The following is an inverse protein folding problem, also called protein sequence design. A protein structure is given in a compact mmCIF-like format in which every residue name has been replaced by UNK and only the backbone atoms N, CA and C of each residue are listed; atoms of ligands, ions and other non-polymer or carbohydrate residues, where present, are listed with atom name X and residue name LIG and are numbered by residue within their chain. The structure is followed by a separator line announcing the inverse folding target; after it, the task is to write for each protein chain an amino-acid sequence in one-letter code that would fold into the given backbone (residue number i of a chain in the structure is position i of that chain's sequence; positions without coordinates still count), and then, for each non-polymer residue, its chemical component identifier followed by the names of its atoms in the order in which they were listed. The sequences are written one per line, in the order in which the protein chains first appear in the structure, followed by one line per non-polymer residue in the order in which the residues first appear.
data_IF_637563101268
#
_entry.id   IF_637563101268
#
_cell.length_a   1.000
_cell.length_b   1.000
_cell.length_c   1.000
_cell.angle_alpha   90.00
_cell.angle_beta   90.00
_cell.angle_gamma   90.00
#
_symmetry.space_group_name_H-M   'P 1'
#
loop_
_entity.id
_entity.type
_entity.pdbx_description
1 polymer ?
#
# COMPACT_ATOMS: atom_id res chain seq x y z
N UNK A 1 6.15 -18.77 16.46
CA UNK A 1 5.97 -18.47 14.83
C UNK A 1 5.56 -17.47 14.73
N UNK A 2 5.32 -16.73 13.64
CA UNK A 2 5.62 -14.91 13.45
C UNK A 2 3.65 -14.93 13.37
N UNK A 3 2.79 -14.46 14.29
CA UNK A 3 1.67 -14.19 14.06
C UNK A 3 1.34 -12.85 12.99
N UNK A 4 1.71 -11.99 13.34
CA UNK A 4 1.58 -10.72 13.05
C UNK A 4 2.99 -10.01 12.46
N UNK A 5 2.49 -9.38 11.33
CA UNK A 5 3.88 -8.62 10.54
C UNK A 5 3.08 -7.26 10.75
N UNK A 6 3.45 -6.04 11.09
CA UNK A 6 3.23 -4.18 10.87
C UNK A 6 4.50 -3.66 10.43
N UNK A 7 3.46 -2.54 8.99
CA UNK A 7 4.45 -1.91 8.57
C UNK A 7 3.61 -0.46 8.75
N UNK A 8 4.13 0.56 8.37
CA UNK A 8 4.06 1.95 8.28
C UNK A 8 4.71 2.11 7.29
N UNK A 9 3.55 3.54 6.59
CA UNK A 9 3.97 4.23 5.52
C UNK A 9 3.51 5.87 5.62
N UNK A 10 4.33 6.74 5.39
CA UNK A 10 4.11 7.98 5.41
C UNK A 10 2.74 8.64 4.30
N UNK A 11 1.63 9.92 4.87
CA UNK A 11 1.01 10.40 3.89
C UNK A 11 1.91 11.57 3.15
N UNK A 12 1.17 11.94 2.39
CA UNK A 12 2.33 13.40 1.52
C UNK A 12 1.45 14.43 1.33
N UNK A 13 2.74 15.30 0.81
CA UNK A 13 1.53 16.46 0.62
C UNK A 13 2.23 17.35 -0.42
N UNK A 14 1.71 17.90 -1.68
CA UNK A 14 2.54 18.75 -2.10
C UNK A 14 3.20 20.29 -1.84
N UNK A 15 4.62 20.43 -1.86
CA UNK A 15 5.14 21.44 -1.69
C UNK A 15 5.13 22.44 -3.55
N UNK A 16 5.11 21.53 -4.07
CA UNK A 16 4.87 22.46 -5.21
C UNK A 16 3.51 21.20 -6.49
N UNK A 17 2.94 21.58 -7.06
CA UNK A 17 2.59 21.47 -8.44
C UNK A 17 1.81 22.15 -9.80
N UNK A 18 2.73 21.93 -10.61
CA UNK A 18 3.43 22.92 -11.85
C UNK A 18 1.94 21.67 -12.58
N UNK A 19 1.15 22.36 -13.32
CA UNK A 19 0.31 21.91 -14.50
C UNK A 19 0.64 22.18 -15.96
N UNK A 20 1.59 22.06 -16.53
CA UNK A 20 1.53 21.82 -18.07
C UNK A 20 0.50 21.96 -19.10
N UNK A 21 0.81 22.38 -20.05
CA UNK A 21 0.32 22.51 -21.25
C UNK A 21 -1.15 21.53 -21.43
N UNK A 22 -1.83 21.35 -22.31
CA UNK A 22 -2.91 20.14 -22.47
C UNK A 22 -2.02 19.22 -23.74
N UNK A 23 -1.80 17.97 -23.34
CA UNK A 23 -1.14 17.21 -24.17
C UNK A 23 -2.01 16.76 -25.30
N UNK A 24 -2.00 16.20 -26.92
CA UNK A 24 -2.84 15.96 -27.61
C UNK A 24 -3.97 14.32 -27.44
N UNK A 25 -3.02 14.25 -26.03
CA UNK A 25 -4.15 12.88 -25.57
C UNK A 25 -4.70 13.38 -24.81
N UNK A 26 -5.14 14.73 -24.48
CA UNK A 26 -6.31 15.09 -23.41
C UNK A 26 -5.63 15.70 -21.91
N UNK A 27 -4.39 14.84 -21.81
CA UNK A 27 -3.68 15.01 -20.39
C UNK A 27 -2.84 15.90 -20.65
N UNK A 28 -2.27 16.46 -18.73
CA UNK A 28 -1.32 17.51 -18.66
C UNK A 28 -0.29 16.91 -18.42
N UNK A 29 1.35 17.64 -18.44
CA UNK A 29 2.01 16.99 -18.32
C UNK A 29 2.37 17.87 -16.34
N UNK A 30 2.55 17.15 -15.13
CA UNK A 30 2.60 17.68 -14.05
C UNK A 30 3.90 17.45 -13.85
N UNK A 31 4.22 18.47 -12.82
CA UNK A 31 5.49 18.46 -11.87
C UNK A 31 5.11 18.86 -10.55
N UNK A 32 5.45 17.86 -9.95
CA UNK A 32 5.12 17.62 -8.68
C UNK A 32 6.62 18.01 -7.73
N UNK A 33 6.17 18.40 -6.37
CA UNK A 33 7.37 18.31 -5.24
C UNK A 33 6.68 17.41 -4.04
N UNK A 34 6.40 16.17 -3.89
CA UNK A 34 6.13 15.49 -3.09
C UNK A 34 6.93 15.83 -1.78
N UNK A 35 6.36 15.50 -0.75
CA UNK A 35 7.02 15.74 1.01
C UNK A 35 6.43 15.02 1.96
N UNK A 36 7.23 13.72 2.44
CA UNK A 36 6.27 13.10 3.31
C UNK A 36 6.23 14.01 4.77
N UNK A 37 4.73 13.16 5.23
CA UNK A 37 4.82 13.60 6.59
C UNK A 37 4.20 12.87 7.54
N UNK A 38 4.59 13.14 8.81
CA UNK A 38 4.85 12.59 9.93
C UNK A 38 3.56 12.00 10.08
N UNK A 39 2.85 11.69 9.60
CA UNK A 39 1.26 11.10 9.59
C UNK A 39 0.87 9.82 8.80
N UNK A 40 1.09 8.62 9.54
CA UNK A 40 1.20 7.56 9.02
C UNK A 40 0.04 6.77 8.89
N UNK A 41 -0.31 5.74 8.00
CA UNK A 41 -1.00 4.66 7.68
C UNK A 41 -0.57 3.63 8.32
N UNK A 42 -1.14 2.56 9.00
CA UNK A 42 -0.43 1.30 9.92
C UNK A 42 -1.39 0.07 8.83
N UNK A 43 -0.53 -0.74 8.54
CA UNK A 43 -1.15 -1.75 8.03
C UNK A 43 -0.67 -3.25 9.14
N UNK A 44 -1.64 -3.99 9.41
CA UNK A 44 -1.29 -5.49 9.96
C UNK A 44 -1.63 -6.44 8.95
N UNK A 45 -0.72 -7.42 8.88
CA UNK A 45 -1.05 -9.01 8.12
C UNK A 45 -1.16 -9.50 9.43
N UNK A 46 -2.67 -10.41 9.87
CA UNK A 46 -2.20 -11.01 10.88
C UNK A 46 -2.48 -12.34 10.36
N UNK A 47 -1.33 -13.92 10.60
CA UNK A 47 -1.33 -14.94 9.87
C UNK A 47 -2.11 -15.97 10.31
N UNK A 48 -3.47 -16.44 9.32
CA UNK A 48 -3.59 -17.77 10.06
C UNK A 48 -3.30 -19.08 8.80
N UNK A 49 -3.29 -20.09 10.28
CA UNK A 49 -2.97 -21.08 9.72
C UNK A 49 -1.77 -21.55 8.74
N UNK A 50 -1.29 -22.85 8.14
CA UNK A 50 -0.04 -23.12 7.25
C UNK A 50 -0.42 -22.67 6.11
N UNK A 51 0.93 -22.61 5.36
CA UNK A 51 1.31 -21.64 4.12
C UNK A 51 0.70 -22.78 3.12
N UNK A 52 -0.64 -21.76 2.57
CA UNK A 52 -1.38 -22.38 0.82
C UNK A 52 -0.65 -22.02 -0.25
N UNK A 53 -1.18 -22.24 -1.38
CA UNK A 53 -1.26 -21.88 -2.59
C UNK A 53 -2.24 -21.16 -3.01
N UNK A 54 -1.86 -20.09 -3.66
CA UNK A 54 -3.51 -19.13 -4.53
C UNK A 54 -3.71 -17.78 -3.59
N UNK A 55 -4.74 -17.39 -3.39
CA UNK A 55 -4.69 -15.85 -2.86
C UNK A 55 -4.49 -15.72 -1.43
N UNK A 56 -3.67 -14.98 -1.10
CA UNK A 56 -3.43 -14.47 0.46
C UNK A 56 -4.18 -14.40 1.39
N UNK A 57 -5.04 -13.20 0.55
CA UNK A 57 -5.97 -12.69 1.72
C UNK A 57 -7.38 -12.68 2.01
N UNK A 58 -7.54 -13.48 3.08
CA UNK A 58 -8.91 -13.51 3.43
C UNK A 58 -10.18 -12.60 3.48
N UNK A 59 -9.87 -11.38 4.34
CA UNK A 59 -10.34 -10.32 4.85
C UNK A 59 -9.34 -9.25 5.28
N UNK A 60 -10.25 -8.14 5.34
CA UNK A 60 -9.78 -6.63 5.18
C UNK A 60 -10.54 -5.86 6.35
N UNK A 61 -10.29 -4.84 7.56
CA UNK A 61 -10.82 -4.49 8.18
C UNK A 61 -10.11 -3.26 8.25
N UNK A 62 -11.12 -1.97 8.10
CA UNK A 62 -10.37 -0.74 8.38
C UNK A 62 -10.63 -0.25 9.53
N UNK A 63 -9.84 0.24 10.74
CA UNK A 63 -10.35 1.23 11.45
C UNK A 63 -10.14 2.73 11.32
N UNK A 64 -10.96 3.55 11.25
CA UNK A 64 -10.80 5.00 11.31
C UNK A 64 -10.57 5.69 12.50
N UNK A 65 -9.01 6.50 12.74
CA UNK A 65 -8.73 7.51 13.91
C UNK A 65 -9.05 8.86 13.06
N UNK A 66 -9.70 9.13 11.55
CA UNK A 66 -10.03 10.07 10.94
C UNK A 66 -11.67 10.04 10.75
N UNK A 67 -11.91 11.35 9.78
CA UNK A 67 -13.32 10.79 9.29
C UNK A 67 -13.67 10.05 8.74
N UNK A 68 -14.73 8.88 8.66
CA UNK A 68 -14.88 7.67 7.95
C UNK A 68 -15.95 8.23 6.75
N UNK A 69 -15.42 7.66 5.89
CA UNK A 69 -16.34 7.73 4.89
C UNK A 69 -17.66 6.71 4.48
N UNK A 70 -18.79 7.54 3.88
CA UNK A 70 -19.94 6.83 3.59
C UNK A 70 -19.77 5.62 3.31
N UNK A 71 -18.25 5.20 2.37
CA UNK A 71 -18.32 4.04 1.07
C UNK A 71 -17.87 3.19 2.15
N UNK A 72 -17.72 1.97 2.62
CA UNK A 72 -17.44 0.65 2.81
C UNK A 72 -15.46 0.28 1.87
N UNK A 73 -14.80 0.26 2.30
CA UNK A 73 -13.47 0.53 1.73
C UNK A 73 -12.74 -0.82 1.90
N UNK A 74 -13.51 -1.83 2.62
CA UNK A 74 -12.99 -2.93 2.85
C UNK A 74 -12.86 -3.67 1.95
N UNK A 75 -12.40 -4.82 1.53
CA UNK A 75 -12.20 -5.53 0.15
C UNK A 75 -11.45 -5.26 -0.80
N UNK A 76 -10.87 -6.04 -1.78
CA UNK A 76 -10.15 -6.80 -2.49
C UNK A 76 -9.75 -5.38 -4.14
N UNK A 77 -10.68 -4.74 -4.16
CA UNK A 77 -10.64 -3.31 -4.72
C UNK A 77 -9.58 -2.32 -4.08
N UNK A 78 -9.46 -2.36 -2.42
CA UNK A 78 -8.59 -1.84 -1.87
C UNK A 78 -7.29 -1.56 -2.16
N UNK A 79 -6.26 -0.58 -2.26
CA UNK A 79 -4.83 -1.04 -2.82
C UNK A 79 -4.18 -1.78 -1.76
N UNK A 80 -4.64 -1.89 -0.69
CA UNK A 80 -3.55 -2.29 0.55
C UNK A 80 -3.97 -4.18 0.10
N UNK A 81 -5.31 -4.64 -0.18
CA UNK A 81 -5.56 -5.48 -0.15
C UNK A 81 -4.38 -6.29 -2.24
N UNK A 82 -5.27 -5.85 -3.37
CA UNK A 82 -3.71 -5.78 -4.03
C UNK A 82 -2.73 -5.48 -3.89
N UNK A 83 -2.29 -4.89 -3.29
CA UNK A 83 -0.47 -4.60 -2.79
C UNK A 83 -0.18 -5.99 -2.05
N UNK A 84 -1.14 -6.68 -1.16
CA UNK A 84 -0.36 -7.86 -0.73
C UNK A 84 -0.46 -9.36 -1.70
N UNK A 85 -1.73 -9.06 -2.27
CA UNK A 85 -1.94 -9.87 -3.34
C UNK A 85 -0.62 -10.13 -4.45
N UNK A 86 -0.28 -9.12 -4.99
CA UNK A 86 0.57 -8.63 -5.87
C UNK A 86 2.38 -9.43 -5.46
N UNK A 87 2.27 -9.37 -4.43
CA UNK A 87 3.71 -9.43 -3.97
C UNK A 87 3.52 -10.79 -3.54
N UNK A 88 2.61 -11.42 -3.05
CA UNK A 88 2.56 -13.21 -3.19
C UNK A 88 2.42 -13.57 -4.53
N UNK A 89 1.91 -13.28 -5.40
CA UNK A 89 2.03 -13.82 -6.35
C UNK A 89 3.37 -13.23 -7.47
N UNK A 90 3.80 -12.29 -7.23
CA UNK A 90 5.21 -12.04 -7.78
C UNK A 90 6.10 -13.09 -7.40
N UNK A 91 6.33 -13.28 -5.96
CA UNK A 91 7.17 -14.36 -5.15
C UNK A 91 6.82 -15.75 -5.51
N UNK A 92 5.99 -16.00 -5.84
CA UNK A 92 5.35 -17.43 -6.23
C UNK A 92 5.66 -18.35 -5.49
N UNK A 93 5.38 -17.86 -4.03
CA UNK A 93 5.51 -18.88 -2.61
C UNK A 93 4.53 -19.20 -1.94
N UNK A 94 4.68 -20.22 -1.46
CA UNK A 94 2.67 -20.42 -0.77
C UNK A 94 3.34 -19.64 0.62
N UNK A 95 2.25 -18.60 1.01
CA UNK A 95 2.32 -18.74 2.15
C UNK A 95 1.13 -18.81 3.16
N UNK A 96 1.09 -18.22 4.24
CA UNK A 96 -0.73 -18.46 5.07
C UNK A 96 -1.66 -17.85 4.98
N UNK A 97 -2.29 -17.90 4.75
CA UNK A 97 -3.37 -17.15 4.65
C UNK A 97 -3.48 -15.29 5.57
N UNK A 98 -3.96 -14.40 5.34
CA UNK A 98 -4.01 -13.13 5.72
C UNK A 98 -5.61 -12.41 6.14
N UNK A 99 -5.34 -11.85 7.48
CA UNK A 99 -6.48 -10.96 7.83
C UNK A 99 -5.83 -9.25 7.51
N UNK A 100 -5.82 -8.73 6.73
CA UNK A 100 -5.43 -6.94 6.68
C UNK A 100 -6.02 -6.09 7.89
N UNK A 101 -5.22 -5.36 8.68
CA UNK A 101 -5.80 -4.70 8.95
C UNK A 101 -5.20 -3.13 8.90
N UNK A 102 -5.92 -2.05 8.90
CA UNK A 102 -4.95 -0.84 8.63
C UNK A 102 -6.10 -0.23 9.37
N UNK A 103 -4.99 0.27 10.28
CA UNK A 103 -4.79 1.96 11.31
C UNK A 103 -5.51 2.69 10.26
N UNK A 104 -6.09 3.94 10.24
CA UNK A 104 -6.43 5.00 8.90
C UNK A 104 -6.36 6.25 10.27
N UNK A 105 -4.92 7.10 9.95
CA UNK A 105 -4.85 8.31 10.46
C UNK A 105 -4.56 9.50 9.23
N UNK A 106 -4.86 8.77 8.14
CA UNK A 106 -4.37 9.96 6.96
C UNK A 106 -5.70 10.28 6.23
N UNK A 107 -6.36 11.53 5.94
CA UNK A 107 -7.48 11.91 5.79
C UNK A 107 -8.29 11.38 4.33
N UNK A 108 -9.10 10.45 4.44
CA UNK A 108 -9.66 10.40 3.07
C UNK A 108 -9.88 11.44 2.65
N UNK A 109 -9.55 11.11 1.41
CA UNK A 109 -10.14 11.86 -0.03
C UNK A 109 -9.21 13.51 0.43
N UNK A 110 -8.38 13.58 1.60
CA UNK A 110 -7.55 14.77 1.69
C UNK A 110 -6.57 15.12 0.98
N UNK A 111 -6.19 14.85 -0.08
CA UNK A 111 -5.03 14.82 -1.18
C UNK A 111 -3.50 14.05 -0.36
N UNK A 112 -3.81 13.96 0.83
CA UNK A 112 -2.45 13.67 1.35
C UNK A 112 -2.12 11.64 1.19
N UNK A 113 -2.74 11.53 -0.05
CA UNK A 113 -2.71 9.57 -0.85
C UNK A 113 -2.67 9.05 0.27
N UNK A 114 -3.46 9.03 1.33
CA UNK A 114 -3.87 7.89 2.38
C UNK A 114 -4.00 6.67 2.02
N UNK A 115 -4.60 6.01 0.88
CA UNK A 115 -4.58 4.92 0.43
C UNK A 115 -3.19 4.73 -0.58
N UNK A 116 -2.32 5.37 -1.21
CA UNK A 116 -1.23 5.21 -1.31
C UNK A 116 -0.45 4.91 -0.58
N UNK A 117 -0.41 5.06 1.05
CA UNK A 117 0.01 5.05 1.89
C UNK A 117 -0.15 3.85 2.25
N UNK A 118 -1.34 3.27 2.29
CA UNK A 118 -2.03 2.14 3.13
C UNK A 118 -1.42 0.70 2.01
N UNK A 119 -1.03 0.99 0.73
CA UNK A 119 -0.48 0.47 -0.24
C UNK A 119 0.72 -0.15 0.35
N UNK A 120 1.20 1.22 0.35
CA UNK A 120 3.03 1.06 0.61
C UNK A 120 3.26 0.53 1.75
N UNK A 121 2.88 0.61 2.75
CA UNK A 121 2.80 -0.30 3.96
C UNK A 121 1.90 -1.53 3.99
N UNK A 122 1.38 -1.88 3.01
CA UNK A 122 1.18 -3.27 2.35
C UNK A 122 2.32 -4.15 1.84
N UNK A 123 2.84 -3.70 0.68
CA UNK A 123 4.14 -3.76 0.19
C UNK A 123 5.14 -4.56 1.20
N UNK A 124 5.36 -3.15 1.92
CA UNK A 124 6.47 -3.89 2.82
C UNK A 124 6.18 -4.86 3.55
N UNK A 125 4.88 -4.84 4.87
CA UNK A 125 4.52 -6.01 5.38
C UNK A 125 4.54 -7.00 4.44
N UNK A 126 3.41 -7.57 3.21
CA UNK A 126 3.52 -8.26 2.36
C UNK A 126 5.36 -9.28 1.95
N UNK A 127 5.73 -8.36 1.25
CA UNK A 127 7.50 -8.31 1.22
C UNK A 127 8.33 -9.27 2.42
N UNK A 128 8.01 -8.72 4.02
CA UNK A 128 8.44 -9.31 4.77
C UNK A 128 7.43 -10.76 5.10
N UNK A 129 6.43 -10.76 4.72
CA UNK A 129 5.69 -11.98 4.51
C UNK A 129 6.05 -12.98 3.75
N UNK A 130 6.65 -13.03 2.46
CA UNK A 130 7.16 -14.03 1.55
C UNK A 130 8.84 -14.11 1.80
N UNK A 131 9.81 -13.46 2.53
CA UNK A 131 11.11 -13.85 2.93
C UNK A 131 10.58 -14.63 4.30
N UNK A 132 9.77 -14.54 4.87
CA UNK A 132 9.56 -15.58 5.42
C UNK A 132 9.17 -17.49 5.59
N UNK A 133 9.22 -17.33 4.16
CA UNK A 133 8.77 -18.57 3.12
C UNK A 133 9.31 -18.74 2.24
N UNK A 134 9.92 -18.08 1.76
CA UNK A 134 11.00 -17.95 0.77
C UNK A 134 12.32 -16.84 0.67
N UNK A 135 12.58 -15.86 -0.51
CA UNK A 135 12.90 -14.85 -0.86
C UNK A 135 12.18 -13.75 -0.75
N UNK A 136 12.70 -12.20 0.27
CA UNK A 136 11.86 -11.27 -0.13
C UNK A 136 12.21 -10.92 -1.81
N UNK A 137 11.43 -10.16 -2.42
CA UNK A 137 11.64 -9.32 -3.34
C UNK A 137 12.70 -8.26 -3.37
N UNK A 138 13.12 -7.75 -4.39
CA UNK A 138 14.34 -6.83 -4.19
C UNK A 138 13.16 -5.64 -4.59
N UNK A 139 14.10 -4.17 -4.10
CA UNK A 139 13.35 -3.18 -3.72
C UNK A 139 12.75 -2.82 -5.22
N UNK A 140 13.77 -2.95 -6.66
CA UNK A 140 13.32 -2.91 -7.65
C UNK A 140 11.73 -3.18 -8.32
N UNK A 141 11.38 -4.98 -7.92
CA UNK A 141 10.49 -5.27 -8.38
C UNK A 141 9.36 -4.67 -7.27
N UNK A 142 9.11 -4.55 -6.04
CA UNK A 142 8.36 -3.61 -5.06
C UNK A 142 7.92 -2.06 -5.90
N UNK A 143 8.92 -1.11 -6.15
CA UNK A 143 8.44 -0.12 -7.10
C UNK A 143 8.28 -0.62 -8.56
N UNK A 144 8.21 -1.37 -8.99
CA UNK A 144 7.18 -1.82 -10.07
C UNK A 144 5.98 -2.41 -9.71
N UNK A 145 5.90 -3.17 -8.69
CA UNK A 145 4.51 -3.31 -8.48
C UNK A 145 3.96 -1.84 -7.37
N UNK A 146 4.46 -1.07 -6.84
CA UNK A 146 3.76 0.33 -6.53
C UNK A 146 3.48 1.14 -7.60
N UNK A 147 4.23 1.41 -8.73
CA UNK A 147 3.49 1.80 -9.77
C UNK A 147 2.29 1.65 -10.43
N UNK A 148 2.21 0.18 -10.31
CA UNK A 148 1.21 -0.50 -10.72
C UNK A 148 -0.13 0.05 -10.24
N UNK A 149 -0.31 -0.03 -8.71
CA UNK A 149 -1.09 0.23 -7.97
C UNK A 149 -1.60 1.75 -8.19
N UNK A 150 -1.08 2.46 -8.03
CA UNK A 150 -1.29 4.08 -8.43
C UNK A 150 -0.02 5.05 -8.19
N UNK A 151 -0.03 6.20 -8.62
CA UNK A 151 0.83 7.13 -9.25
C UNK A 151 1.72 7.50 -7.85
N UNK A 152 0.98 7.34 -6.53
CA UNK A 152 1.30 7.77 -5.14
C UNK A 152 2.40 7.05 -4.42
N UNK A 153 2.19 5.81 -4.83
CA UNK A 153 2.51 4.61 -3.95
C UNK A 153 3.87 4.69 -4.31
N UNK A 154 4.63 4.68 -5.10
CA UNK A 154 5.81 4.36 -5.00
C UNK A 154 6.78 5.50 -4.31
N UNK A 155 6.10 6.72 -3.87
CA UNK A 155 6.73 7.85 -3.22
C UNK A 155 6.38 7.46 -1.80
N UNK A 156 5.05 6.78 -1.40
CA UNK A 156 5.06 6.07 0.01
C UNK A 156 5.18 5.34 0.15
N UNK A 157 6.24 4.63 -0.95
CA UNK A 157 7.23 3.35 -0.17
C UNK A 157 8.49 4.24 -0.13
N UNK A 158 9.34 4.93 -1.04
CA UNK A 158 10.30 5.26 -0.44
C UNK A 158 10.43 6.28 0.45
N UNK A 159 9.69 7.23 0.90
CA UNK A 159 9.55 8.80 1.38
C UNK A 159 10.51 9.79 1.26
N UNK A 160 10.13 10.80 2.15
CA UNK A 160 11.32 11.56 1.64
C UNK A 160 10.53 13.43 0.96
N UNK A 161 11.84 13.95 0.53
CA UNK A 161 10.84 14.72 -0.84
C UNK A 161 11.69 14.43 -1.97
#
# INVERSE_FOLDING_TARGET
MVHEIVASAPGKVNLHLGVGEARTDGYHDLVSVFHAVDRREMVRLLLDGAPVAGPAVQSMRTTFFVDEPDEDIDGPGNLAWRAVEAVVARAGVAVPRVRIEVDKHVFVAGGMAGGSADAAAALVAANALVAGYGEALPEEELLEIAASLGADVPFSLMGGT
#
